data_IF_001129900373
#
_entry.id   IF_001129900373
#
_cell.length_a   1.000
_cell.length_b   1.000
_cell.length_c   1.000
_cell.angle_alpha   90.00
_cell.angle_beta   90.00
_cell.angle_gamma   90.00
#
_symmetry.space_group_name_H-M   'P 1'
#
loop_
_entity.id
_entity.type
_entity.pdbx_description
1 polymer ?
#
# COMPACT_ATOMS: atom_id res chain seq x y z
N UNK A 1 -11.69 -2.00 -8.41
CA UNK A 1 -11.15 -1.20 -7.04
C UNK A 1 -12.34 0.37 -7.44
N UNK A 2 -12.63 0.33 -6.38
CA UNK A 2 -13.28 1.71 -6.22
C UNK A 2 -12.41 3.00 -6.32
N UNK A 3 -11.24 3.19 -6.21
CA UNK A 3 -10.00 3.84 -6.48
C UNK A 3 -10.74 4.97 -7.60
N UNK A 4 -11.40 4.68 -8.41
CA UNK A 4 -11.94 5.24 -9.58
C UNK A 4 -12.53 6.24 -9.19
N UNK A 5 -13.77 6.34 -8.26
CA UNK A 5 -14.51 7.38 -7.86
C UNK A 5 -14.00 8.21 -6.97
N UNK A 6 -12.25 8.18 -6.69
CA UNK A 6 -11.66 9.28 -6.10
C UNK A 6 -11.10 10.05 -7.31
N UNK A 7 -10.64 11.56 -6.73
CA UNK A 7 -10.48 12.54 -7.30
C UNK A 7 -8.81 12.07 -7.59
N UNK A 8 -8.06 12.68 -8.68
CA UNK A 8 -6.65 11.93 -9.01
C UNK A 8 -6.11 12.48 -7.45
N UNK A 9 -5.89 13.41 -6.85
CA UNK A 9 -5.30 13.89 -5.91
C UNK A 9 -5.04 12.71 -4.95
N UNK A 10 -6.41 12.10 -4.44
CA UNK A 10 -6.84 11.38 -3.42
C UNK A 10 -6.57 9.86 -3.87
N UNK A 11 -6.59 9.39 -5.28
CA UNK A 11 -5.71 8.42 -5.77
C UNK A 11 -4.02 8.31 -5.49
N UNK A 12 -3.38 8.94 -5.50
CA UNK A 12 -1.73 9.45 -5.23
C UNK A 12 -2.01 9.40 -3.74
N UNK A 13 -3.20 9.41 -3.26
CA UNK A 13 -2.59 9.64 -1.42
C UNK A 13 -3.20 8.33 -0.93
N UNK A 14 -4.07 7.88 -1.40
CA UNK A 14 -4.28 6.10 -1.66
C UNK A 14 -2.95 5.32 -1.63
N UNK A 15 -2.46 5.82 -3.25
CA UNK A 15 -1.26 4.95 -3.19
C UNK A 15 -0.13 4.78 -2.09
N UNK A 16 0.13 6.30 -1.62
CA UNK A 16 1.19 6.68 -0.41
C UNK A 16 0.88 5.84 0.84
N UNK A 17 -0.39 5.40 1.31
CA UNK A 17 -1.33 4.86 2.04
C UNK A 17 -0.89 3.68 2.61
N UNK A 18 -1.55 3.26 1.03
CA UNK A 18 -1.47 1.56 0.53
C UNK A 18 0.16 0.97 0.49
N UNK A 19 1.12 1.44 0.09
CA UNK A 19 2.66 1.61 0.30
C UNK A 19 3.25 1.16 1.60
N UNK A 20 2.78 2.48 2.43
CA UNK A 20 3.12 2.29 4.09
C UNK A 20 2.35 0.81 4.46
N UNK A 21 1.37 0.83 4.10
CA UNK A 21 0.37 -0.34 4.86
C UNK A 21 1.19 -1.72 4.59
N UNK A 22 1.35 -2.16 3.15
CA UNK A 22 2.20 -2.76 2.53
C UNK A 22 3.35 -3.08 2.84
N UNK A 23 4.33 -1.95 3.58
CA UNK A 23 5.58 -1.83 4.12
C UNK A 23 5.50 -2.38 5.74
N UNK A 24 5.09 -1.81 6.44
CA UNK A 24 4.99 -1.66 7.77
C UNK A 24 5.12 -2.49 8.24
N UNK A 25 4.58 -4.07 7.99
CA UNK A 25 5.08 -5.22 8.60
C UNK A 25 5.77 -6.25 8.08
N UNK A 26 6.58 -5.70 7.11
CA UNK A 26 7.46 -6.66 6.39
C UNK A 26 8.93 -6.94 7.07
N UNK A 27 9.71 -8.07 6.49
CA UNK A 27 10.90 -7.93 7.56
C UNK A 27 11.74 -6.98 7.08
N UNK A 28 12.71 -6.58 8.26
CA UNK A 28 13.70 -5.33 7.97
C UNK A 28 15.16 -5.92 8.07
N UNK A 29 15.57 -5.87 6.88
CA UNK A 29 17.18 -5.98 6.59
C UNK A 29 17.74 -5.04 6.78
N UNK A 30 19.32 -5.64 7.23
CA UNK A 30 20.37 -4.92 7.74
C UNK A 30 22.00 -5.18 7.01
N UNK A 31 21.82 -4.68 6.10
CA UNK A 31 23.37 -5.13 4.52
C UNK A 31 23.07 -6.21 4.78
N UNK A 32 21.28 -6.57 3.67
CA UNK A 32 20.95 -7.49 3.38
C UNK A 32 20.50 -9.08 3.91
N UNK A 33 20.55 -8.19 5.57
CA UNK A 33 20.77 -9.76 6.75
C UNK A 33 19.51 -9.38 7.59
N UNK A 34 19.32 -10.56 8.43
CA UNK A 34 18.20 -10.41 9.23
C UNK A 34 19.16 -10.24 10.92
N UNK A 35 18.27 -9.54 11.90
CA UNK A 35 18.75 -9.31 13.21
C UNK A 35 19.53 -10.83 13.85
N UNK A 36 19.30 -11.66 13.40
CA UNK A 36 20.07 -13.19 13.82
C UNK A 36 20.82 -13.44 12.63
N UNK A 37 21.28 -12.92 11.95
CA UNK A 37 22.78 -13.16 11.10
C UNK A 37 23.84 -12.03 11.68
N UNK A 38 23.88 -11.41 12.35
CA UNK A 38 24.47 -10.26 12.61
C UNK A 38 25.89 -11.05 13.04
N UNK A 39 26.57 -10.29 12.06
CA UNK A 39 28.41 -10.51 12.22
C UNK A 39 29.00 -9.01 12.66
N UNK A 40 30.31 -9.47 13.24
CA UNK A 40 31.21 -7.80 13.63
C UNK A 40 30.69 -6.95 12.66
N UNK A 41 31.29 -7.24 11.09
CA UNK A 41 31.07 -6.55 10.31
C UNK A 41 29.67 -5.91 9.33
N UNK A 42 28.85 -6.48 9.93
CA UNK A 42 27.17 -6.05 9.52
C UNK A 42 27.33 -4.27 9.82
N UNK A 43 26.84 -3.75 8.65
CA UNK A 43 26.55 -2.30 8.31
C UNK A 43 25.01 -2.13 9.05
N UNK A 44 25.09 -1.97 10.27
CA UNK A 44 23.43 -1.08 10.91
C UNK A 44 23.27 -0.32 10.20
N UNK A 45 23.73 0.82 9.38
CA UNK A 45 23.19 1.79 8.74
C UNK A 45 22.44 1.81 7.58
N UNK A 46 22.48 0.58 6.87
CA UNK A 46 22.16 -0.31 5.67
C UNK A 46 20.62 -0.85 5.80
N UNK A 47 20.04 -0.19 6.24
CA UNK A 47 18.39 -0.79 6.43
C UNK A 47 17.31 -0.71 5.55
N UNK A 48 17.23 -1.74 5.05
CA UNK A 48 16.06 -2.20 3.62
C UNK A 48 14.80 -3.08 4.43
N UNK A 49 14.17 -2.68 3.60
CA UNK A 49 12.89 -3.43 3.83
C UNK A 49 12.84 -4.62 2.97
N UNK A 50 12.11 -5.50 3.11
CA UNK A 50 12.25 -7.06 2.65
C UNK A 50 10.86 -7.19 1.75
N UNK A 51 10.86 -5.87 0.74
CA UNK A 51 9.26 -6.30 -0.23
C UNK A 51 9.14 -7.77 -0.70
N UNK A 52 8.09 -8.20 -0.27
CA UNK A 52 7.51 -9.53 -1.10
C UNK A 52 7.05 -9.14 -2.62
N UNK A 53 6.78 -10.52 -3.16
CA UNK A 53 6.92 -9.87 -5.28
C UNK A 53 5.03 -9.88 -4.98
N UNK A 54 4.22 -10.40 -4.08
CA UNK A 54 3.04 -9.98 -4.20
C UNK A 54 2.70 -8.88 -3.88
N UNK A 55 3.27 -7.95 -2.94
CA UNK A 55 2.96 -6.47 -2.30
C UNK A 55 3.12 -5.34 -3.44
N UNK A 56 4.63 -6.37 -4.24
CA UNK A 56 5.01 -5.37 -5.55
C UNK A 56 4.03 -5.48 -6.52
N UNK A 57 2.98 -6.66 -6.95
CA UNK A 57 2.62 -6.67 -7.96
C UNK A 57 1.44 -5.81 -7.99
N UNK A 58 0.98 -5.96 -6.82
CA UNK A 58 -0.40 -4.50 -6.31
C UNK A 58 -0.29 -3.19 -6.38
N UNK A 59 0.61 -3.41 -5.64
CA UNK A 59 1.10 -1.76 -5.82
C UNK A 59 1.11 -1.26 -7.29
N UNK A 60 1.59 -2.13 -8.25
CA UNK A 60 2.33 -1.96 -9.54
C UNK A 60 0.63 -1.91 -10.25
N UNK A 61 -0.13 -2.87 -9.48
CA UNK A 61 -1.67 -2.60 -10.27
C UNK A 61 -2.07 -1.42 -9.83
N UNK A 62 -2.47 -0.76 -8.72
CA UNK A 62 -2.89 -0.26 -7.98
C UNK A 62 -2.24 1.21 -9.28
N UNK A 63 -0.99 1.45 -8.89
CA UNK A 63 -0.39 2.64 -9.71
C UNK A 63 -0.48 2.63 -11.09
N UNK A 64 -0.67 1.20 -11.72
CA UNK A 64 -1.26 1.42 -13.58
C UNK A 64 -2.76 1.66 -13.43
N UNK A 65 -3.41 1.85 -12.24
CA UNK A 65 -4.87 2.04 -11.99
C UNK A 65 -4.94 3.02 -12.35
N UNK A 66 -3.77 4.00 -11.21
CA UNK A 66 -4.29 5.79 -11.71
C UNK A 66 -3.61 6.21 -12.38
N UNK A 67 -3.03 5.41 -13.55
CA UNK A 67 -2.15 6.05 -14.74
C UNK A 67 -3.23 5.95 -15.95
N UNK A 68 -3.66 4.87 -16.12
CA UNK A 68 -4.57 4.97 -17.08
C UNK A 68 -5.57 6.25 -17.73
N UNK A 69 -5.03 7.11 -18.36
CA UNK A 69 -5.97 8.18 -18.63
C UNK A 69 -7.41 7.93 -18.77
N UNK A 70 -8.17 8.73 -17.63
CA UNK A 70 -9.49 8.69 -17.89
C UNK A 70 -10.15 9.63 -19.32
N UNK A 71 -9.92 8.29 -20.25
CA UNK A 71 -10.75 8.90 -21.68
C UNK A 71 -12.13 8.70 -21.61
N UNK A 72 -12.79 9.69 -20.63
CA UNK A 72 -14.22 9.82 -20.58
C UNK A 72 -14.43 10.54 -21.98
N UNK A 73 -13.84 9.88 -22.84
CA UNK A 73 -14.92 10.08 -24.31
C UNK A 73 -15.90 9.39 -24.61
N UNK A 74 -16.93 9.90 -24.13
CA UNK A 74 -18.38 9.79 -24.64
C UNK A 74 -18.66 10.33 -26.03
N UNK A 75 -18.79 9.30 -26.83
CA UNK A 75 -19.09 9.34 -28.21
C UNK A 75 -17.98 9.64 -29.61
N UNK A 76 -17.97 8.48 -29.99
CA UNK A 76 -16.96 8.93 -31.39
C UNK A 76 -16.14 8.25 -31.87
N UNK A 77 -16.52 7.35 -33.02
CA UNK A 77 -17.13 5.72 -33.61
C UNK A 77 -15.63 6.48 -34.81
N UNK A 78 -14.19 5.08 -34.60
CA UNK A 78 -14.19 4.79 -35.90
C UNK A 78 -12.65 4.47 -35.40
N UNK A 79 -12.67 3.27 -35.94
CA UNK A 79 -11.18 2.44 -36.43
C UNK A 79 -9.85 2.94 -36.65
N UNK A 80 -9.01 2.16 -35.97
CA UNK A 80 -8.06 1.19 -36.73
C UNK A 80 -7.32 0.10 -35.92
N UNK A 81 -7.20 -0.82 -36.47
CA UNK A 81 -6.37 -1.95 -35.61
C UNK A 81 -4.56 -1.75 -36.10
N UNK A 82 -4.32 -3.13 -35.14
CA UNK A 82 -3.26 -3.20 -35.31
C UNK A 82 -2.24 -2.16 -33.74
N UNK A 83 -1.68 -3.40 -32.84
CA UNK A 83 -0.44 -4.36 -33.10
C UNK A 83 -0.60 -5.31 -31.30
N UNK A 84 -0.45 -6.45 -31.69
CA UNK A 84 -0.04 -7.70 -30.75
C UNK A 84 1.29 -7.67 -30.53
N UNK A 85 1.67 -8.18 -29.26
CA UNK A 85 2.92 -8.31 -29.16
C UNK A 85 4.27 -7.99 -29.40
N UNK A 86 5.08 -7.64 -28.47
CA UNK A 86 6.62 -7.14 -28.09
C UNK A 86 7.12 -7.22 -27.06
N UNK A 87 7.45 -8.48 -26.91
CA UNK A 87 8.71 -9.14 -25.73
C UNK A 87 10.20 -8.32 -26.20
N UNK A 88 10.39 -7.04 -25.28
CA UNK A 88 12.30 -7.25 -25.88
C UNK A 88 12.61 -6.17 -24.30
N UNK A 89 12.88 -6.59 -23.39
CA UNK A 89 13.51 -5.92 -22.70
C UNK A 89 14.05 -4.20 -22.11
N UNK A 90 14.15 -4.05 -20.92
CA UNK A 90 14.88 -3.12 -20.28
C UNK A 90 15.46 -2.55 -20.61
N UNK A 91 14.96 -1.14 -20.00
CA UNK A 91 15.50 0.60 -20.31
C UNK A 91 14.38 1.34 -20.67
N UNK A 92 13.58 1.62 -20.12
CA UNK A 92 12.71 2.68 -20.87
C UNK A 92 11.53 3.08 -19.16
N UNK A 93 12.49 3.03 -17.74
CA UNK A 93 11.92 3.88 -17.04
C UNK A 93 12.16 5.06 -16.92
N UNK A 94 11.37 6.13 -17.06
CA UNK A 94 12.23 7.56 -16.43
C UNK A 94 10.80 7.95 -16.72
N UNK A 95 10.70 9.08 -15.84
CA UNK A 95 9.18 9.88 -15.09
C UNK A 95 8.09 9.61 -15.24
N UNK A 96 7.85 9.27 -13.93
CA UNK A 96 6.50 9.40 -13.23
C UNK A 96 6.58 9.05 -12.02
N UNK A 97 7.56 8.16 -11.20
CA UNK A 97 7.34 8.04 -9.53
C UNK A 97 8.21 8.57 -8.79
N UNK A 98 8.33 9.62 -8.01
CA UNK A 98 9.01 10.05 -7.43
C UNK A 98 8.72 10.22 -5.77
N UNK A 99 6.89 9.68 -5.49
CA UNK A 99 5.84 9.78 -4.32
C UNK A 99 6.85 8.26 -3.60
N UNK A 100 7.10 6.95 -4.61
CA UNK A 100 7.26 5.79 -3.95
C UNK A 100 8.08 5.64 -2.97
N UNK A 101 9.45 6.01 -3.40
CA UNK A 101 10.54 6.02 -2.87
C UNK A 101 10.74 6.78 -0.93
N UNK A 102 10.12 7.72 -1.54
CA UNK A 102 9.75 8.47 -0.12
C UNK A 102 8.85 8.10 0.93
N UNK A 103 7.69 7.05 0.70
CA UNK A 103 7.38 6.55 1.94
C UNK A 103 8.22 5.64 2.21
N UNK A 104 8.80 4.89 1.75
CA UNK A 104 9.84 3.57 1.99
C UNK A 104 10.94 4.40 2.63
N UNK A 105 11.54 5.25 2.48
CA UNK A 105 13.02 6.23 2.74
C UNK A 105 12.24 6.95 4.15
N UNK A 106 10.85 7.63 4.29
CA UNK A 106 10.45 7.99 5.73
C UNK A 106 10.46 6.83 6.86
N UNK A 107 9.68 5.98 6.40
CA UNK A 107 9.74 4.25 6.98
C UNK A 107 11.16 3.80 7.84
N UNK A 108 12.09 3.85 6.78
CA UNK A 108 13.06 3.49 6.85
C UNK A 108 13.90 4.83 7.93
N UNK A 109 13.68 6.03 8.03
CA UNK A 109 14.12 6.99 8.64
C UNK A 109 13.68 7.29 10.12
N UNK A 110 12.32 6.65 10.56
CA UNK A 110 11.84 6.70 11.45
C UNK A 110 12.26 5.51 11.95
N UNK A 111 12.39 3.84 11.67
CA UNK A 111 12.98 2.65 12.52
C UNK A 111 14.06 2.73 12.33
N UNK A 112 15.17 3.85 12.20
CA UNK A 112 16.84 4.51 12.19
C UNK A 112 16.80 4.57 13.26
N UNK A 113 15.82 5.44 14.01
CA UNK A 113 15.92 6.05 15.58
C UNK A 113 15.71 4.88 16.76
N UNK A 114 15.02 4.15 16.76
CA UNK A 114 15.27 2.82 17.57
C UNK A 114 16.29 1.96 17.44
N UNK A 115 17.25 1.53 18.79
CA UNK A 115 17.74 0.31 18.96
C UNK A 115 16.96 -1.28 17.95
N UNK A 116 18.19 -1.66 17.20
CA UNK A 116 18.03 -2.39 16.50
C UNK A 116 17.31 -3.85 16.65
N UNK A 117 17.14 -4.27 18.12
CA UNK A 117 16.58 -4.83 18.96
C UNK A 117 15.09 -4.67 18.99
N UNK A 118 15.05 -3.72 19.32
CA UNK A 118 13.77 -3.02 19.14
C UNK A 118 12.52 -2.16 17.74
N UNK A 119 13.73 -2.42 16.89
CA UNK A 119 13.14 -1.97 15.64
C UNK A 119 12.18 -3.09 15.23
N UNK A 120 12.34 -4.24 15.12
CA UNK A 120 11.93 -5.70 14.70
C UNK A 120 10.52 -5.81 15.66
N UNK A 121 10.31 -4.75 16.59
CA UNK A 121 9.22 -5.51 17.70
C UNK A 121 8.07 -4.98 16.94
N UNK A 122 6.91 -5.47 17.30
CA UNK A 122 5.51 -5.06 15.96
C UNK A 122 5.20 -3.41 17.16
N UNK A 123 5.38 -3.00 18.55
CA UNK A 123 5.04 -1.82 18.90
C UNK A 123 5.60 -1.34 18.34
N UNK A 124 7.00 -1.17 18.18
CA UNK A 124 8.03 -0.26 17.64
C UNK A 124 7.62 0.01 16.17
N UNK A 125 7.40 -1.22 15.46
CA UNK A 125 6.78 -0.68 14.11
C UNK A 125 5.48 -0.09 13.74
N UNK A 126 4.70 -0.41 14.82
CA UNK A 126 3.38 0.89 14.85
C UNK A 126 3.81 2.52 15.21
N UNK A 127 4.94 2.56 16.33
CA UNK A 127 4.76 3.31 16.28
C UNK A 127 6.05 4.30 15.40
N UNK A 128 6.48 3.80 14.48
CA UNK A 128 7.00 4.66 13.67
C UNK A 128 6.38 4.85 12.41
N UNK A 129 5.49 3.66 11.85
CA UNK A 129 4.66 3.31 11.04
C UNK A 129 3.13 4.32 11.25
N UNK A 130 3.15 4.78 12.55
CA UNK A 130 1.98 5.27 12.67
C UNK A 130 2.73 7.33 12.89
N UNK A 131 3.56 7.46 13.04
CA UNK A 131 4.47 8.58 12.49
C UNK A 131 4.49 9.12 10.92
N UNK A 132 5.23 8.46 10.14
CA UNK A 132 5.06 8.34 8.70
C UNK A 132 3.04 8.28 8.64
N UNK A 133 2.38 7.30 9.12
CA UNK A 133 0.87 7.74 8.59
C UNK A 133 0.63 8.73 9.19
N UNK A 134 0.80 10.00 10.11
CA UNK A 134 0.27 10.80 10.64
C UNK A 134 1.09 12.10 10.04
N UNK A 135 2.10 11.90 9.82
CA UNK A 135 2.90 12.90 8.16
C UNK A 135 1.92 12.54 6.59
N UNK A 136 1.88 11.68 6.23
CA UNK A 136 1.18 11.48 5.37
C UNK A 136 -0.06 12.23 5.32
N UNK A 137 -1.25 11.93 6.53
CA UNK A 137 -2.42 12.79 6.99
C UNK A 137 -2.25 13.82 6.40
N UNK A 138 -1.34 15.05 7.25
CA UNK A 138 -1.26 15.92 7.95
C UNK A 138 -1.51 17.15 6.65
N UNK A 139 -3.08 17.71 7.44
CA UNK A 139 -2.91 18.83 5.72
C UNK A 139 -3.57 18.27 5.17
N UNK A 140 -4.08 17.17 4.64
CA UNK A 140 -5.01 16.43 3.78
C UNK A 140 -6.39 17.01 4.06
N UNK A 141 -6.90 17.36 3.42
CA UNK A 141 -8.70 17.23 3.27
C UNK A 141 -8.93 16.83 1.97
N UNK A 142 -10.00 16.14 1.97
CA UNK A 142 -10.37 14.94 1.22
C UNK A 142 -11.89 16.32 0.48
N UNK A 143 -11.78 16.42 -0.83
CA UNK A 143 -12.94 17.00 -1.63
C UNK A 143 -14.36 16.66 -1.74
N UNK A 144 -14.58 15.33 -1.18
CA UNK A 144 -15.61 14.63 -1.02
C UNK A 144 -15.46 13.89 0.20
N UNK A 145 -16.75 13.96 1.02
CA UNK A 145 -16.97 13.53 2.42
C UNK A 145 -16.85 12.30 2.59
N UNK A 146 -17.25 11.39 1.26
CA UNK A 146 -17.13 9.91 1.05
C UNK A 146 -15.76 9.22 0.90
N UNK A 147 -15.01 10.19 0.77
CA UNK A 147 -13.84 9.58 0.08
C UNK A 147 -12.59 9.22 1.18
N UNK A 148 -12.95 9.02 2.48
CA UNK A 148 -12.02 8.81 3.54
C UNK A 148 -12.33 7.29 3.72
N UNK A 149 -14.03 6.74 3.85
CA UNK A 149 -14.42 5.78 3.61
C UNK A 149 -13.88 4.49 2.36
N UNK A 150 -14.06 5.78 1.20
CA UNK A 150 -13.82 4.78 -0.01
C UNK A 150 -11.92 4.48 0.20
N UNK A 151 -11.35 5.05 0.28
CA UNK A 151 -9.70 5.01 0.73
C UNK A 151 -9.76 4.05 2.09
N UNK A 152 -10.50 3.99 2.77
CA UNK A 152 -10.35 2.72 4.06
C UNK A 152 -10.56 1.30 3.44
N UNK A 153 -12.07 1.35 2.85
CA UNK A 153 -12.24 0.42 2.00
C UNK A 153 -11.29 0.14 1.39
N UNK A 154 -10.22 0.66 0.41
CA UNK A 154 -9.25 0.02 -0.59
C UNK A 154 -8.04 -0.35 0.46
N UNK A 155 -7.56 0.50 1.99
CA UNK A 155 -6.66 -0.11 2.26
C UNK A 155 -7.15 -1.53 3.11
N UNK A 156 -8.37 -2.23 3.61
CA UNK A 156 -8.66 -3.04 4.22
C UNK A 156 -8.48 -4.05 3.10
N UNK A 157 -8.60 -4.14 1.90
CA UNK A 157 -8.66 -4.76 0.45
C UNK A 157 -6.91 -5.36 0.47
N UNK A 158 -6.29 -4.18 0.58
CA UNK A 158 -4.77 -4.42 0.89
C UNK A 158 -4.50 -5.20 1.90
N UNK A 159 -4.06 -4.89 3.00
CA UNK A 159 -4.13 -5.72 4.42
C UNK A 159 -4.67 -6.88 4.11
N UNK A 160 -5.95 -7.44 3.99
CA UNK A 160 -6.19 -8.20 3.41
C UNK A 160 -5.65 -9.59 2.61
N UNK A 161 -4.98 -8.82 1.68
CA UNK A 161 -4.57 -9.76 0.91
C UNK A 161 -3.42 -10.79 0.55
N UNK A 162 -2.99 -10.54 2.63
CA UNK A 162 -2.19 -11.70 2.51
C UNK A 162 -3.10 -13.25 3.45
N UNK A 163 -4.41 -12.64 3.50
CA UNK A 163 -5.75 -13.28 3.90
C UNK A 163 -5.83 -12.85 5.32
N UNK A 164 -5.32 -12.13 6.48
CA UNK A 164 -5.13 -11.73 7.78
C UNK A 164 -4.48 -10.17 7.54
N UNK A 165 -5.14 -9.77 8.01
CA UNK A 165 -4.66 -8.10 8.72
C UNK A 165 -3.68 -8.14 9.94
N UNK A 166 -2.43 -7.87 9.95
CA UNK A 166 -1.26 -7.90 10.77
C UNK A 166 -1.95 -6.89 12.26
N UNK A 167 -1.35 -7.25 13.33
CA UNK A 167 -1.57 -6.18 14.05
C UNK A 167 -1.04 -5.15 13.94
N UNK A 168 0.29 -4.66 13.55
CA UNK A 168 0.18 -3.65 12.35
C UNK A 168 -0.22 -2.63 11.64
N UNK A 169 -1.14 -3.56 10.48
CA UNK A 169 -1.96 -3.14 9.90
C UNK A 169 -2.85 -2.42 10.17
N UNK A 170 -4.23 -3.42 11.60
CA UNK A 170 -4.68 -2.64 11.94
C UNK A 170 -4.75 -1.72 12.96
N UNK A 171 -3.38 -1.90 13.31
CA UNK A 171 -3.09 -0.18 14.58
C UNK A 171 -3.00 1.01 13.29
N UNK A 172 -2.22 0.44 11.96
CA UNK A 172 -2.50 2.03 10.99
C UNK A 172 -3.93 2.26 10.29
N UNK A 173 -4.72 0.95 10.18
CA UNK A 173 -6.10 1.01 10.04
C UNK A 173 -7.20 2.12 11.28
N UNK A 174 -6.71 2.02 12.20
CA UNK A 174 -7.80 2.31 13.25
C UNK A 174 -6.89 3.44 13.23
N UNK A 175 -6.18 4.25 13.09
CA UNK A 175 -5.02 5.39 13.39
C UNK A 175 -5.88 6.45 12.05
N UNK A 176 -5.93 5.89 10.73
CA UNK A 176 -7.12 6.21 9.89
C UNK A 176 -7.91 7.03 9.91
N UNK A 177 -9.03 5.55 10.65
CA UNK A 177 -10.16 6.03 11.13
C UNK A 177 -10.28 7.34 11.97
N UNK A 178 -9.27 7.05 13.00
CA UNK A 178 -9.98 8.31 14.15
C UNK A 178 -9.27 9.52 13.38
N UNK A 179 -8.32 9.50 12.53
CA UNK A 179 -7.82 11.06 11.77
C UNK A 179 -8.78 11.42 11.18
N UNK A 180 -9.92 10.67 10.59
CA UNK A 180 -11.25 10.90 9.80
C UNK A 180 -12.19 11.05 10.82
N UNK A 181 -12.52 10.57 11.72
CA UNK A 181 -13.29 10.63 12.80
C UNK A 181 -14.50 10.16 12.12
N UNK A 182 -14.26 8.32 11.68
CA UNK A 182 -15.00 7.79 11.08
C UNK A 182 -15.75 6.64 12.65
N UNK A 183 -16.93 6.60 12.39
CA UNK A 183 -18.07 6.13 13.36
C UNK A 183 -17.14 4.36 13.39
N UNK A 184 -17.28 3.93 14.85
CA UNK A 184 -17.04 2.40 14.22
C UNK A 184 -17.74 1.33 13.99
N UNK A 185 -19.06 1.76 13.80
CA UNK A 185 -19.97 0.94 12.83
C UNK A 185 -19.78 0.73 11.23
N UNK A 186 -18.73 1.77 10.85
CA UNK A 186 -18.96 2.03 9.49
C UNK A 186 -17.55 1.33 9.22
N UNK A 187 -16.40 1.64 10.30
CA UNK A 187 -15.45 0.88 10.40
C UNK A 187 -15.65 -0.68 10.17
N UNK A 188 -16.40 -1.05 10.73
CA UNK A 188 -17.02 -2.77 10.53
C UNK A 188 -17.68 -2.94 9.83
N UNK A 189 -18.65 -2.64 9.14
CA UNK A 189 -19.37 -2.63 7.95
C UNK A 189 -18.04 -2.68 6.88
N UNK A 190 -17.50 -2.19 6.94
CA UNK A 190 -16.72 -1.69 5.94
C UNK A 190 -15.84 -3.17 5.81
N UNK A 191 -15.04 -2.96 7.04
CA UNK A 191 -14.29 -4.84 7.35
C UNK A 191 -14.98 -6.01 6.87
N UNK A 192 -16.22 -5.97 7.14
CA UNK A 192 -16.83 -7.10 6.93
C UNK A 192 -17.19 -7.39 5.51
N UNK A 193 -17.50 -6.69 4.76
CA UNK A 193 -17.77 -6.28 3.41
C UNK A 193 -16.09 -6.67 2.59
N UNK A 194 -15.11 -6.04 3.27
CA UNK A 194 -14.00 -5.94 2.47
C UNK A 194 -13.60 -8.12 2.69
N UNK A 195 -13.69 -8.11 4.17
CA UNK A 195 -13.52 -9.86 4.19
C UNK A 195 -14.38 -11.22 3.33
N UNK A 196 -15.46 -10.07 3.36
CA UNK A 196 -16.42 -11.37 2.09
C UNK A 196 -15.96 -11.31 0.79
N UNK A 197 -15.89 -9.80 0.29
CA UNK A 197 -15.45 -9.66 -0.70
C UNK A 197 -14.15 -10.67 -0.99
N UNK A 198 -12.72 -10.63 0.33
CA UNK A 198 -11.44 -11.10 -0.34
C UNK A 198 -11.85 -13.27 -0.21
N UNK A 199 -12.64 -13.64 0.46
CA UNK A 199 -13.13 -14.72 0.68
C UNK A 199 -14.00 -15.53 -0.74
N UNK A 200 -14.57 -14.33 -1.50
CA UNK A 200 -15.55 -14.96 -2.37
C UNK A 200 -14.45 -15.10 -3.59
N UNK A 201 -13.25 -13.97 -4.08
CA UNK A 201 -12.00 -14.05 -4.94
C UNK A 201 -11.38 -15.11 -4.55
N UNK A 202 -11.06 -15.52 -3.16
CA UNK A 202 -10.48 -16.49 -3.09
C UNK A 202 -11.45 -17.99 -3.73
N UNK A 203 -12.25 -18.06 -3.23
CA UNK A 203 -13.09 -19.27 -3.73
C UNK A 203 -13.00 -19.20 -5.35
N UNK A 204 -13.20 -18.29 -5.95
CA UNK A 204 -13.30 -17.94 -7.33
C UNK A 204 -11.67 -18.33 -7.84
N UNK A 205 -10.58 -18.05 -7.39
CA UNK A 205 -9.67 -18.58 -8.18
C UNK A 205 -9.22 -19.89 -7.45
N UNK A 206 -9.80 -20.70 -6.37
CA UNK A 206 -9.79 -22.17 -6.24
C UNK A 206 -10.30 -22.66 -7.20
N UNK A 207 -11.61 -22.40 -7.39
CA UNK A 207 -12.17 -23.11 -8.69
C UNK A 207 -11.76 -22.96 -10.20
N UNK A 208 -11.08 -21.92 -10.41
CA UNK A 208 -10.42 -21.80 -11.78
C UNK A 208 -9.30 -22.44 -11.90
N UNK A 209 -8.45 -22.97 -10.63
CA UNK A 209 -7.32 -23.36 -10.59
C UNK A 209 -6.92 -25.44 -10.21
N UNK A 210 -8.96 -25.38 -10.20
CA UNK A 210 -8.81 -26.65 -10.18
C UNK A 210 -9.49 -27.40 -10.86
#
# INVERSE_FOLDING_TARGET
MLLKLLPEPDQKHLLGLAKLLALADKPLLWDGKTSDEFTSDTDLSALSIQEGEKEREMIAELEQSITRPSNTSVFGNSSSASSMFGWSSSTAFMSGSKSSDDVAAKLIDELKKYPVTKAEKPETRVQAATSVLKELLKGKRFELPTAPKVILFELLLVALRDGTITSVEWALLKEFQLHHQLEDFIFDDLLERAETLNQEVSKTISIILE
#
